data_IF_181909816157
#
_entry.id   IF_181909816157
#
_cell.length_a   1.000
_cell.length_b   1.000
_cell.length_c   1.000
_cell.angle_alpha   90.00
_cell.angle_beta   90.00
_cell.angle_gamma   90.00
#
_symmetry.space_group_name_H-M   'P 1'
#
loop_
_entity.id
_entity.type
_entity.pdbx_description
1 polymer ?
#
# COMPACT_ATOMS: atom_id res chain seq x y z
N UNK A 1 8.86 -12.37 4.40
CA UNK A 1 8.67 -13.40 3.09
C UNK A 1 9.49 -13.88 2.62
N UNK A 2 9.23 -15.12 2.63
CA UNK A 2 10.37 -16.39 1.53
C UNK A 2 10.45 -15.84 0.44
N UNK A 3 11.37 -16.49 -0.43
CA UNK A 3 11.79 -16.67 -2.13
C UNK A 3 10.87 -17.52 -2.43
N UNK A 4 10.39 -18.75 -1.84
CA UNK A 4 9.20 -19.55 -1.65
C UNK A 4 8.37 -19.04 -1.84
N UNK A 5 7.69 -18.71 -0.97
CA UNK A 5 6.50 -17.93 -1.22
C UNK A 5 6.35 -17.07 -2.19
N UNK A 6 7.21 -16.47 -2.71
CA UNK A 6 7.19 -15.47 -3.59
C UNK A 6 7.25 -16.26 -5.01
N UNK A 7 7.72 -17.28 -4.74
CA UNK A 7 8.00 -18.04 -5.86
C UNK A 7 6.28 -18.84 -5.94
N UNK A 8 5.48 -19.34 -5.05
CA UNK A 8 4.07 -20.11 -5.46
C UNK A 8 3.18 -19.04 -5.99
N UNK A 9 3.83 -17.75 -5.40
CA UNK A 9 2.14 -16.63 -5.99
C UNK A 9 2.78 -16.12 -7.60
N UNK A 10 3.85 -16.28 -7.72
CA UNK A 10 4.15 -16.11 -9.31
C UNK A 10 3.18 -17.67 -10.41
N UNK A 11 4.19 -18.90 -9.65
CA UNK A 11 3.12 -19.74 -10.21
C UNK A 11 1.51 -19.87 -9.92
N UNK A 12 0.77 -19.51 -8.90
CA UNK A 12 -0.76 -19.20 -8.99
C UNK A 12 -1.34 -18.60 -9.93
N UNK A 13 -0.03 -17.03 -10.12
CA UNK A 13 -0.44 -15.52 -10.69
C UNK A 13 -0.44 -16.43 -12.79
N UNK A 14 0.46 -17.11 -13.01
CA UNK A 14 0.78 -17.95 -14.53
C UNK A 14 -0.50 -19.11 -14.46
N UNK A 15 -0.66 -19.49 -13.79
CA UNK A 15 -1.71 -20.41 -13.67
C UNK A 15 -3.06 -20.20 -13.98
N UNK A 16 -3.45 -19.26 -13.54
CA UNK A 16 -4.52 -18.60 -13.16
C UNK A 16 -4.79 -17.28 -14.54
N UNK A 17 -3.58 -17.09 -15.37
CA UNK A 17 -3.51 -16.94 -16.65
C UNK A 17 -3.75 -17.40 -17.74
N UNK A 18 -2.85 -18.39 -17.36
CA UNK A 18 -3.16 -19.79 -18.70
C UNK A 18 -1.24 -19.50 -19.05
N UNK A 19 -0.53 -18.26 -19.04
CA UNK A 19 0.82 -17.51 -19.57
C UNK A 19 1.92 -17.76 -18.41
N UNK A 20 2.88 -17.93 -19.22
CA UNK A 20 4.32 -17.73 -18.53
C UNK A 20 4.87 -16.23 -18.76
N UNK A 21 4.65 -15.52 -17.06
CA UNK A 21 5.12 -14.23 -17.42
C UNK A 21 6.66 -14.06 -16.75
N UNK A 22 7.48 -14.81 -16.32
CA UNK A 22 8.29 -15.27 -15.98
C UNK A 22 9.65 -16.58 -16.10
N UNK A 23 10.66 -16.07 -16.84
CA UNK A 23 11.47 -17.08 -17.10
C UNK A 23 12.98 -17.13 -16.77
N UNK A 24 13.02 -18.10 -15.89
CA UNK A 24 14.40 -18.24 -15.45
C UNK A 24 15.51 -18.43 -16.31
N UNK A 25 16.40 -17.15 -15.46
CA UNK A 25 17.83 -17.46 -16.33
C UNK A 25 18.80 -17.73 -15.15
N UNK A 26 19.67 -18.95 -15.50
CA UNK A 26 20.71 -18.99 -14.45
C UNK A 26 19.96 -18.52 -12.80
N UNK A 27 20.62 -17.67 -12.51
CA UNK A 27 20.46 -17.18 -11.07
C UNK A 27 19.82 -15.85 -10.75
N UNK A 28 18.34 -15.74 -12.28
CA UNK A 28 17.83 -14.66 -12.00
C UNK A 28 16.17 -14.84 -12.90
N UNK A 29 15.25 -13.50 -12.34
CA UNK A 29 14.18 -14.31 -12.86
C UNK A 29 13.84 -13.09 -14.04
N UNK A 30 13.49 -13.11 -15.03
CA UNK A 30 13.16 -12.16 -16.30
C UNK A 30 12.09 -12.28 -16.57
N UNK A 31 11.46 -12.00 -16.83
CA UNK A 31 9.88 -11.27 -17.78
C UNK A 31 10.05 -11.70 -19.29
N UNK A 32 8.97 -12.27 -19.52
CA UNK A 32 8.47 -12.57 -20.93
C UNK A 32 7.91 -11.83 -21.85
N UNK A 33 7.51 -11.78 -22.54
CA UNK A 33 6.99 -10.67 -23.37
C UNK A 33 5.66 -9.74 -23.05
N UNK A 34 5.03 -11.17 -22.72
CA UNK A 34 3.58 -11.41 -22.26
C UNK A 34 3.79 -10.76 -20.68
N UNK A 35 4.67 -10.92 -19.96
CA UNK A 35 4.87 -10.69 -18.36
C UNK A 35 5.26 -8.98 -18.76
N UNK A 36 5.96 -8.77 -19.84
CA UNK A 36 6.74 -7.13 -19.79
C UNK A 36 5.61 -6.80 -19.91
N UNK A 37 4.20 -6.94 -20.99
CA UNK A 37 3.33 -5.88 -21.65
C UNK A 37 2.39 -6.38 -20.42
N UNK A 38 2.25 -7.01 -19.97
CA UNK A 38 0.95 -7.28 -18.65
C UNK A 38 1.20 -6.46 -17.42
N UNK A 39 2.67 -6.18 -16.87
CA UNK A 39 3.55 -5.46 -16.54
C UNK A 39 3.27 -3.75 -16.81
N UNK A 40 3.20 -3.71 -17.84
CA UNK A 40 3.44 -2.17 -18.15
C UNK A 40 1.70 -1.65 -17.83
N UNK A 41 0.70 -2.60 -18.36
CA UNK A 41 -0.24 -2.04 -17.67
C UNK A 41 -1.08 -1.98 -16.39
N UNK A 42 -0.44 -2.71 -15.54
CA UNK A 42 -0.96 -2.99 -14.51
C UNK A 42 -0.52 -2.16 -12.85
N UNK A 43 1.04 -2.10 -13.49
CA UNK A 43 2.07 -0.89 -12.64
C UNK A 43 1.25 0.09 -11.86
N UNK A 44 0.83 0.88 -13.09
CA UNK A 44 -0.20 2.13 -12.83
C UNK A 44 -0.92 1.95 -11.86
N UNK A 45 -1.64 1.07 -11.83
CA UNK A 45 -3.04 0.72 -11.56
C UNK A 45 -2.68 0.17 -9.92
N UNK A 46 -1.61 -0.48 -9.73
CA UNK A 46 -1.55 -0.66 -8.18
C UNK A 46 -1.03 0.75 -7.40
N UNK A 47 0.06 0.66 -7.78
CA UNK A 47 0.37 2.76 -7.41
C UNK A 47 -0.81 3.23 -7.18
N UNK A 48 -2.08 3.27 -7.84
CA UNK A 48 -3.00 3.92 -7.82
C UNK A 48 -3.98 3.34 -6.80
N UNK A 49 -3.94 2.20 -6.80
CA UNK A 49 -4.71 1.82 -5.39
C UNK A 49 -4.10 1.66 -4.21
N UNK A 50 -2.55 1.98 -4.38
CA UNK A 50 -1.57 2.05 -2.95
C UNK A 50 -2.06 3.25 -2.61
N UNK A 51 -2.01 4.39 -3.34
CA UNK A 51 -2.54 5.99 -3.07
C UNK A 51 -3.83 5.98 -2.55
N UNK A 52 -4.61 5.44 -2.80
CA UNK A 52 -6.06 5.35 -2.89
C UNK A 52 -6.27 4.89 -0.98
N UNK A 53 -5.73 4.13 -0.83
CA UNK A 53 -5.53 3.14 0.39
C UNK A 53 -4.84 3.90 1.54
N UNK A 54 -3.89 4.58 0.90
CA UNK A 54 -3.08 5.70 1.81
C UNK A 54 -3.57 6.55 2.02
N UNK A 55 -4.77 7.29 1.24
CA UNK A 55 -5.57 8.45 1.53
C UNK A 55 -6.42 7.71 2.02
N UNK A 56 -7.06 6.79 2.33
CA UNK A 56 -8.33 6.33 2.99
C UNK A 56 -7.77 6.40 4.60
N UNK A 57 -6.83 5.38 5.15
CA UNK A 57 -5.87 5.23 6.45
C UNK A 57 -5.73 6.89 6.85
N UNK A 58 -4.94 7.47 5.66
CA UNK A 58 -5.18 8.56 6.73
C UNK A 58 -6.14 10.06 7.21
N UNK A 59 -7.09 9.64 6.29
CA UNK A 59 -8.69 10.35 6.71
C UNK A 59 -8.97 9.38 8.05
N UNK A 60 -8.88 7.70 7.87
CA UNK A 60 -9.10 7.06 9.53
C UNK A 60 -8.26 7.76 10.44
N UNK A 61 -6.81 8.30 10.37
CA UNK A 61 -6.09 8.44 11.29
C UNK A 61 -6.07 10.11 11.90
N UNK A 62 -6.91 11.04 11.17
CA UNK A 62 -7.70 12.01 11.76
C UNK A 62 -8.26 11.88 12.89
N UNK A 63 -8.40 11.33 13.43
CA UNK A 63 -9.59 10.88 14.95
C UNK A 63 -8.59 12.14 16.17
N UNK A 64 -9.72 12.41 16.80
CA UNK A 64 -9.44 13.59 17.78
C UNK A 64 -8.46 12.73 18.73
N UNK A 65 -7.77 14.35 18.47
CA UNK A 65 -6.39 13.51 19.77
C UNK A 65 -6.95 14.47 21.22
N UNK A 66 -7.18 13.63 21.85
CA UNK A 66 -7.77 14.23 23.17
C UNK A 66 -6.41 14.24 23.76
N UNK A 67 -6.05 15.36 24.29
CA UNK A 67 -5.07 15.56 25.16
C UNK A 67 -5.17 15.86 26.83
N UNK A 68 -5.28 15.15 27.43
CA UNK A 68 -5.44 15.61 29.13
C UNK A 68 -4.01 15.67 29.57
N UNK A 69 -4.28 17.45 29.54
CA UNK A 69 -3.39 18.59 30.48
C UNK A 69 -3.77 18.87 32.05
N UNK A 70 -2.37 19.18 32.26
CA UNK A 70 -3.12 19.23 33.90
C UNK A 70 -3.37 20.92 33.83
N UNK A 71 -4.53 21.25 34.53
CA UNK A 71 -5.60 22.59 34.62
C UNK A 71 -4.70 23.80 34.26
N UNK A 72 -3.56 24.25 35.18
CA UNK A 72 -2.56 25.13 35.31
C UNK A 72 -2.08 25.35 33.99
N UNK A 73 -1.89 24.64 32.49
CA UNK A 73 -1.35 24.72 31.53
C UNK A 73 -2.23 25.24 29.99
N UNK A 74 -3.55 25.30 30.50
CA UNK A 74 -5.14 25.27 29.78
C UNK A 74 -4.59 26.66 29.48
N UNK A 75 -4.27 27.48 30.15
CA UNK A 75 -4.88 29.17 30.36
C UNK A 75 -3.94 29.82 29.72
N UNK A 76 -2.61 29.32 29.30
CA UNK A 76 -1.89 30.11 28.58
C UNK A 76 -1.88 29.67 26.89
N UNK A 77 -2.83 28.57 26.55
CA UNK A 77 -2.91 27.90 25.41
C UNK A 77 -4.07 27.99 24.29
N UNK A 78 -5.01 28.97 25.23
CA UNK A 78 -6.87 28.76 24.71
C UNK A 78 -6.86 30.22 23.87
N UNK A 79 -6.05 29.50 22.43
CA UNK A 79 -6.52 29.76 21.00
C UNK A 79 -8.16 29.63 20.56
N UNK A 80 -8.89 30.38 19.86
CA UNK A 80 -10.65 29.81 20.06
C UNK A 80 -11.06 28.47 19.56
N UNK A 81 -11.25 27.59 20.37
CA UNK A 81 -12.09 26.41 20.02
C UNK A 81 -12.63 26.34 18.53
N UNK A 82 -12.53 24.88 17.84
CA UNK A 82 -13.48 24.36 17.56
C UNK A 82 -14.08 23.04 18.43
N UNK A 83 -14.50 23.24 19.33
CA UNK A 83 -15.77 22.22 19.51
C UNK A 83 -16.79 21.98 19.23
N UNK A 84 -17.38 21.21 18.52
CA UNK A 84 -18.76 20.65 18.41
C UNK A 84 -18.74 18.85 17.99
N UNK A 85 -19.49 18.81 19.10
CA UNK A 85 -20.50 17.52 19.17
C UNK A 85 -20.43 16.30 17.53
#
# INVERSE_FOLDING_TARGET
MTQAAVSHQIKSLEDFLGLKLFRRRNRSLLLTEEGQSYFQDIKDIFSQLTEATRKLQARSAKGALTVSLLPSFCDSVAGPAPFKL
#
